data_IF_266954585512
#
_entry.id   IF_266954585512
#
_cell.length_a   1.000
_cell.length_b   1.000
_cell.length_c   1.000
_cell.angle_alpha   90.00
_cell.angle_beta   90.00
_cell.angle_gamma   90.00
#
_symmetry.space_group_name_H-M   'P 1'
#
loop_
_entity.id
_entity.type
_entity.pdbx_description
1 polymer ?
#
# COMPACT_ATOMS: atom_id res chain seq x y z
N UNK A 1 -27.46 -0.12 4.33
CA UNK A 1 -26.51 -0.71 4.24
C UNK A 1 -25.00 0.27 4.69
N UNK A 2 -24.53 -0.23 5.82
CA UNK A 2 -23.50 1.19 6.40
C UNK A 2 -22.57 1.24 4.90
N UNK A 3 -21.99 1.99 4.73
CA UNK A 3 -20.76 2.70 3.20
C UNK A 3 -19.54 1.83 3.83
N UNK A 4 -19.04 1.02 2.82
CA UNK A 4 -17.85 0.88 3.27
C UNK A 4 -16.57 1.78 3.43
N UNK A 5 -15.56 1.59 4.69
CA UNK A 5 -15.01 2.38 5.17
C UNK A 5 -13.78 2.30 4.03
N UNK A 6 -13.17 3.68 4.08
CA UNK A 6 -12.04 3.89 2.70
C UNK A 6 -11.00 4.15 3.73
N UNK A 7 -10.14 4.59 2.97
CA UNK A 7 -8.87 5.26 3.31
C UNK A 7 -8.36 5.85 1.76
N UNK A 8 -8.16 7.35 1.87
CA UNK A 8 -7.67 7.49 0.59
C UNK A 8 -5.96 8.39 0.73
N UNK A 9 -4.75 8.75 0.08
CA UNK A 9 -4.33 9.39 -0.07
C UNK A 9 -4.43 10.85 -0.99
N UNK A 10 -4.12 11.77 -0.38
CA UNK A 10 -4.85 12.85 -0.82
C UNK A 10 -3.33 14.04 -0.79
N UNK A 11 -3.42 14.84 -1.99
CA UNK A 11 -2.38 15.94 -2.13
C UNK A 11 -2.72 17.13 -1.37
N UNK A 12 -1.49 17.83 -0.36
CA UNK A 12 -1.90 18.68 0.29
C UNK A 12 -1.32 19.82 -0.73
N UNK A 13 -2.24 20.80 -1.80
CA UNK A 13 -1.56 21.99 -2.62
C UNK A 13 -0.64 23.13 -2.05
N UNK A 14 -1.39 23.20 -0.46
CA UNK A 14 -0.70 24.18 0.42
C UNK A 14 0.57 24.09 1.40
N UNK A 15 0.90 22.95 1.57
CA UNK A 15 1.87 22.47 1.96
C UNK A 15 2.87 21.17 0.98
N UNK A 16 2.57 21.28 0.24
CA UNK A 16 2.87 20.53 -1.00
C UNK A 16 3.12 19.08 -0.50
N UNK A 17 2.76 18.31 0.23
CA UNK A 17 3.00 17.30 0.44
C UNK A 17 1.60 15.98 0.79
N UNK A 18 1.56 14.91 0.84
CA UNK A 18 0.96 13.81 0.50
C UNK A 18 0.11 13.40 2.12
N UNK A 19 -0.61 13.31 2.80
CA UNK A 19 -1.45 12.72 3.71
C UNK A 19 -2.33 11.66 2.81
N UNK A 20 -2.75 10.79 4.39
CA UNK A 20 -3.57 9.76 4.15
C UNK A 20 -5.14 10.52 5.14
N UNK A 21 -6.04 10.27 4.35
CA UNK A 21 -7.37 11.25 5.15
C UNK A 21 -7.63 9.91 6.53
N UNK A 22 -7.88 10.97 7.80
CA UNK A 22 -7.78 10.17 8.85
C UNK A 22 -8.56 9.32 8.89
N UNK A 23 -8.70 8.52 8.79
CA UNK A 23 -9.69 7.05 9.57
C UNK A 23 -9.74 7.46 11.10
N UNK A 24 -8.17 7.47 11.98
CA UNK A 24 -8.03 7.68 13.45
C UNK A 24 -7.42 8.74 13.98
N UNK A 25 -7.03 10.00 13.05
CA UNK A 25 -6.21 10.51 14.35
C UNK A 25 -7.29 11.67 14.60
N UNK A 26 -8.01 11.67 15.54
CA UNK A 26 -8.54 12.07 16.71
C UNK A 26 -7.51 11.70 18.20
N UNK A 27 -6.89 13.08 18.45
CA UNK A 27 -6.33 13.30 19.92
C UNK A 27 -5.39 12.65 20.24
N UNK A 28 -4.20 12.74 19.95
CA UNK A 28 -2.86 12.40 20.12
C UNK A 28 -2.30 11.48 20.32
N UNK A 29 -0.59 11.26 20.77
CA UNK A 29 0.25 10.02 20.34
C UNK A 29 -0.41 9.22 20.82
N UNK A 30 -0.79 7.81 20.53
CA UNK A 30 -1.59 6.32 21.05
C UNK A 30 -0.55 5.84 21.49
N UNK A 31 -0.50 5.04 22.81
CA UNK A 31 -0.43 3.93 22.57
C UNK A 31 -0.18 2.76 21.63
N UNK A 32 0.86 1.56 21.50
CA UNK A 32 1.11 1.07 21.08
C UNK A 32 -0.17 -0.23 21.08
N UNK A 33 -0.84 -0.24 22.55
CA UNK A 33 -1.72 -1.07 23.29
C UNK A 33 -3.31 -0.59 22.18
N UNK A 34 -3.31 0.64 22.68
CA UNK A 34 -4.32 1.62 22.65
C UNK A 34 -4.58 1.47 20.71
N UNK A 35 -3.95 1.55 19.46
CA UNK A 35 -3.81 1.38 18.50
C UNK A 35 -4.37 -0.24 18.33
N UNK A 36 -3.71 -0.97 18.96
CA UNK A 36 -4.18 -2.44 18.93
C UNK A 36 -5.77 -2.47 19.25
N UNK A 37 -6.37 -1.99 20.17
CA UNK A 37 -7.55 -2.13 20.61
C UNK A 37 -8.70 -1.21 19.66
N UNK A 38 -7.85 -0.30 18.92
CA UNK A 38 -8.82 0.68 17.93
C UNK A 38 -8.65 -0.19 16.43
N UNK A 39 -7.27 -1.22 16.11
CA UNK A 39 -7.24 -2.03 14.85
C UNK A 39 -8.45 -2.58 14.90
N UNK A 40 -9.45 -3.08 15.70
CA UNK A 40 -10.28 -4.06 16.08
C UNK A 40 -11.58 -3.75 15.70
N UNK A 41 -11.73 -2.36 15.38
CA UNK A 41 -13.24 -1.81 14.66
C UNK A 41 -13.28 -1.88 13.06
N UNK A 42 -11.91 -1.86 12.19
CA UNK A 42 -11.67 -2.02 11.00
C UNK A 42 -11.89 -3.79 10.64
N UNK A 43 -12.01 -4.34 11.20
CA UNK A 43 -12.13 -6.10 10.64
C UNK A 43 -10.97 -6.65 10.33
N UNK A 44 -11.20 -7.89 9.96
CA UNK A 44 -10.01 -8.74 9.29
C UNK A 44 -10.36 -9.25 8.31
N UNK A 45 -9.63 -9.25 7.03
CA UNK A 45 -9.75 -9.90 5.65
C UNK A 45 -9.25 -11.40 5.94
N UNK A 46 -10.07 -12.09 5.16
CA UNK A 46 -10.14 -13.59 5.60
C UNK A 46 -10.16 -14.07 4.00
N UNK A 47 -9.48 -14.97 3.67
CA UNK A 47 -9.13 -15.79 2.32
C UNK A 47 -10.29 -16.02 1.70
N UNK A 48 -10.30 -15.79 0.51
CA UNK A 48 -12.11 -16.62 0.01
C UNK A 48 -11.31 -18.06 -0.17
N UNK A 49 -10.95 -18.64 -0.38
CA UNK A 49 -10.42 -19.94 -0.63
C UNK A 49 -10.33 -20.63 1.10
N UNK A 50 -10.28 -19.71 2.18
CA UNK A 50 -10.06 -19.87 3.53
C UNK A 50 -8.51 -20.32 4.00
N UNK A 51 -7.39 -21.05 2.57
CA UNK A 51 -5.82 -21.28 3.03
C UNK A 51 -5.22 -19.99 2.65
N UNK A 52 -4.87 -19.20 1.53
CA UNK A 52 -4.10 -17.84 0.93
C UNK A 52 -5.15 -17.37 0.41
N UNK A 53 -4.43 -15.85 0.66
CA UNK A 53 -5.08 -14.75 -0.48
C UNK A 53 -4.52 -15.01 -1.73
N UNK A 54 -5.50 -14.21 -2.62
CA UNK A 54 -4.71 -13.96 -4.25
C UNK A 54 -4.67 -12.72 -4.38
N UNK A 55 -4.31 -12.32 -5.53
CA UNK A 55 -4.04 -11.24 -5.50
C UNK A 55 -3.34 -10.19 -7.24
N UNK A 56 -4.06 -9.17 -7.75
CA UNK A 56 -4.06 -9.37 -8.59
C UNK A 56 -3.71 -7.61 -9.12
N UNK A 57 -3.21 -6.82 -10.18
CA UNK A 57 -3.48 -5.98 -10.77
C UNK A 57 -4.48 -6.21 -11.93
N UNK A 58 -5.38 -5.07 -12.10
CA UNK A 58 -6.30 -4.76 -12.80
C UNK A 58 -6.17 -4.02 -14.18
N UNK A 59 -6.22 -4.04 -15.38
CA UNK A 59 -6.43 -3.01 -16.07
C UNK A 59 -5.32 -1.77 -16.28
N UNK A 60 -4.29 -2.62 -15.84
CA UNK A 60 -3.25 -1.80 -16.38
C UNK A 60 -2.62 -0.87 -17.40
N UNK A 61 -3.03 0.24 -16.97
CA UNK A 61 -2.74 1.28 -18.06
C UNK A 61 -1.61 2.54 -17.35
N UNK A 62 -0.19 2.38 -16.98
CA UNK A 62 0.65 2.97 -16.39
C UNK A 62 1.84 3.03 -17.75
N UNK A 63 2.50 4.32 -18.05
CA UNK A 63 3.20 4.12 -18.82
C UNK A 63 4.79 4.44 -18.03
N UNK A 64 5.03 4.09 -17.02
CA UNK A 64 6.14 4.62 -16.40
C UNK A 64 6.71 3.44 -15.26
N UNK A 65 5.46 2.16 -15.16
CA UNK A 65 6.01 0.91 -14.30
C UNK A 65 5.31 0.21 -15.41
N UNK A 66 5.80 -0.93 -15.30
CA UNK A 66 5.35 -2.28 -15.95
C UNK A 66 4.65 -3.24 -15.08
N UNK A 67 3.70 -3.87 -15.77
CA UNK A 67 3.17 -5.04 -15.26
C UNK A 67 3.72 -6.02 -14.30
N UNK A 68 5.01 -6.16 -15.17
CA UNK A 68 6.12 -7.42 -14.08
C UNK A 68 6.52 -6.48 -13.11
N UNK A 69 7.46 -5.43 -12.81
CA UNK A 69 7.38 -4.36 -11.91
C UNK A 69 6.13 -3.95 -10.96
N UNK A 70 4.55 -3.91 -11.19
CA UNK A 70 3.94 -4.19 -10.16
C UNK A 70 3.63 -5.31 -9.92
N UNK A 71 3.55 -6.48 -10.42
CA UNK A 71 3.37 -7.72 -9.68
C UNK A 71 4.54 -7.69 -8.85
N UNK A 72 5.70 -7.37 -9.12
CA UNK A 72 7.15 -7.50 -8.08
C UNK A 72 6.38 -6.91 -6.42
N UNK A 73 6.13 -5.41 -6.61
CA UNK A 73 5.86 -4.33 -5.89
C UNK A 73 4.85 -4.95 -4.78
N UNK A 74 3.89 -5.92 -5.62
CA UNK A 74 3.08 -6.17 -4.59
C UNK A 74 3.12 -7.31 -3.98
N UNK A 75 4.03 -8.61 -5.02
CA UNK A 75 4.61 -9.35 -3.81
C UNK A 75 5.32 -8.90 -2.69
N UNK A 76 6.52 -8.32 -3.10
CA UNK A 76 7.46 -7.05 -1.95
C UNK A 76 6.24 -7.16 -0.99
N UNK A 77 5.84 -6.25 -1.07
CA UNK A 77 4.60 -5.59 -0.33
C UNK A 77 3.95 -6.95 0.62
N UNK A 78 3.47 -7.57 0.50
CA UNK A 78 2.91 -9.16 1.24
C UNK A 78 3.67 -9.86 1.69
N UNK A 79 5.14 -9.83 0.88
CA UNK A 79 6.16 -10.62 1.69
C UNK A 79 6.36 -10.70 3.19
N UNK A 80 6.73 -8.87 3.39
CA UNK A 80 6.89 -8.40 4.65
C UNK A 80 5.83 -8.39 5.86
N UNK A 81 4.59 -8.69 5.21
CA UNK A 81 3.32 -8.97 5.97
C UNK A 81 3.50 -10.98 6.30
N UNK A 82 3.57 -11.75 5.37
CA UNK A 82 4.12 -12.81 5.77
C UNK A 82 4.89 -13.85 6.67
N UNK A 83 6.05 -13.21 6.26
CA UNK A 83 7.78 -12.99 7.35
C UNK A 83 6.99 -13.23 8.77
N UNK A 84 6.23 -12.21 9.37
CA UNK A 84 5.58 -11.82 10.27
C UNK A 84 4.20 -12.47 11.22
N UNK A 85 3.34 -12.76 9.76
CA UNK A 85 1.86 -12.91 10.29
C UNK A 85 1.77 -14.52 9.53
N UNK A 86 1.13 -15.53 10.15
CA UNK A 86 0.19 -16.58 9.18
C UNK A 86 -0.55 -16.51 8.45
N UNK A 87 -0.17 -15.30 7.46
CA UNK A 87 -0.83 -15.54 6.03
C UNK A 87 0.15 -15.68 5.06
N UNK A 88 -0.62 -16.62 3.74
CA UNK A 88 -0.25 -16.84 2.63
C UNK A 88 -0.57 -15.89 1.47
N UNK A 89 0.08 -15.57 0.40
CA UNK A 89 -0.50 -14.72 -0.58
C UNK A 89 0.40 -15.09 -2.05
N UNK A 90 -0.41 -15.34 -2.93
CA UNK A 90 0.27 -15.39 -4.20
C UNK A 90 -0.38 -14.50 -5.26
N UNK A 91 -0.03 -14.88 -6.82
CA UNK A 91 -0.49 -13.84 -7.55
C UNK A 91 -1.80 -14.77 -7.92
N UNK A 92 -3.13 -14.38 -8.47
CA UNK A 92 -4.30 -14.53 -8.77
C UNK A 92 -3.84 -15.53 -10.23
N UNK A 93 -4.18 -16.67 -10.70
CA UNK A 93 -4.20 -17.03 -12.05
C UNK A 93 -5.44 -16.15 -12.90
N UNK A 94 -5.31 -16.63 -13.81
CA UNK A 94 -6.47 -15.75 -14.74
C UNK A 94 -7.62 -15.49 -14.76
N UNK A 95 -8.31 -16.90 -14.47
CA UNK A 95 -9.49 -17.58 -14.06
C UNK A 95 -10.30 -17.30 -12.86
N UNK A 96 -9.38 -16.92 -12.03
CA UNK A 96 -9.73 -16.97 -10.56
C UNK A 96 -9.58 -15.84 -9.94
N UNK A 97 -11.30 -15.34 -9.40
CA UNK A 97 -11.09 -13.99 -8.63
C UNK A 97 -10.44 -13.62 -7.69
N UNK A 98 -9.52 -12.65 -7.74
CA UNK A 98 -8.53 -12.67 -6.64
C UNK A 98 -8.96 -11.87 -5.64
N UNK A 99 -8.82 -11.91 -4.18
CA UNK A 99 -8.76 -11.46 -2.71
C UNK A 99 -8.67 -10.17 -2.89
N UNK A 100 -7.55 -9.78 -3.34
CA UNK A 100 -6.72 -8.11 -3.52
C UNK A 100 -7.20 -7.74 -5.02
N UNK A 101 -7.63 -6.69 -5.45
CA UNK A 101 -7.26 -6.14 -6.85
C UNK A 101 -6.90 -4.87 -6.51
N UNK A 102 -5.67 -4.68 -7.51
CA UNK A 102 -5.33 -3.30 -7.74
C UNK A 102 -5.40 -2.60 -9.60
N UNK A 103 -6.04 -1.54 -9.02
CA UNK A 103 -6.98 -0.82 -10.96
C UNK A 103 -5.84 0.25 -10.90
N UNK A 104 -5.78 0.39 -12.25
CA UNK A 104 -5.20 1.83 -12.74
C UNK A 104 -6.01 3.09 -13.27
N UNK A 105 -6.80 3.70 -12.63
CA UNK A 105 -7.88 4.81 -13.03
C UNK A 105 -7.47 5.90 -13.28
N UNK A 106 -8.44 6.71 -13.97
CA UNK A 106 -7.76 8.46 -14.04
C UNK A 106 -9.29 8.55 -13.31
N UNK A 107 -8.76 10.13 -13.07
CA UNK A 107 -10.33 10.73 -12.25
C UNK A 107 -11.15 10.56 -13.23
N UNK A 108 -11.46 10.70 -14.33
CA UNK A 108 -11.86 10.82 -15.24
C UNK A 108 -12.59 9.42 -15.25
N UNK A 109 -12.62 8.17 -14.61
CA UNK A 109 -13.30 6.66 -15.10
C UNK A 109 -13.65 6.23 -13.72
N UNK A 110 -13.51 6.61 -12.27
CA UNK A 110 -13.65 6.92 -11.13
C UNK A 110 -13.90 7.69 -9.97
N UNK A 111 -15.17 7.83 -9.80
CA UNK A 111 -16.16 9.48 -9.12
C UNK A 111 -15.34 9.08 -7.68
N UNK A 112 -14.77 8.13 -7.25
CA UNK A 112 -13.60 8.34 -5.90
C UNK A 112 -12.49 9.05 -5.86
N UNK A 113 -12.00 9.24 -7.07
CA UNK A 113 -10.87 9.91 -7.06
C UNK A 113 -10.80 11.24 -7.91
N UNK A 114 -10.50 12.13 -7.19
CA UNK A 114 -10.36 13.66 -7.21
C UNK A 114 -9.06 13.55 -8.02
N UNK A 115 -8.78 15.41 -8.20
CA UNK A 115 -7.45 15.86 -8.57
C UNK A 115 -6.58 15.96 -7.48
N UNK A 116 -6.92 15.88 -6.32
CA UNK A 116 -5.81 15.25 -5.09
C UNK A 116 -5.79 14.07 -4.88
N UNK A 117 -6.59 13.14 -4.95
CA UNK A 117 -6.35 11.52 -4.53
C UNK A 117 -5.63 10.90 -5.04
N UNK A 118 -4.48 10.73 -5.14
CA UNK A 118 -3.38 9.28 -5.33
C UNK A 118 -3.35 8.06 -5.37
N UNK A 119 -4.21 7.54 -4.52
CA UNK A 119 -4.48 5.97 -3.87
C UNK A 119 -5.62 6.23 -3.73
N UNK A 120 -6.59 5.06 -3.25
CA UNK A 120 -7.29 4.83 -1.95
C UNK A 120 -7.09 2.99 -1.65
N UNK A 121 -7.94 2.83 -0.48
CA UNK A 121 -8.29 1.17 -0.26
C UNK A 121 -9.17 1.09 0.33
N UNK A 122 -9.84 0.11 0.28
CA UNK A 122 -11.12 -0.19 1.30
C UNK A 122 -10.71 -0.92 2.31
N UNK A 123 -11.13 -0.83 3.43
CA UNK A 123 -10.70 -1.58 4.27
C UNK A 123 -11.10 -2.88 4.59
N UNK A 124 -10.77 -3.82 5.15
CA UNK A 124 -11.57 -5.39 5.22
C UNK A 124 -13.09 -5.16 4.98
N UNK A 125 -13.88 -6.05 3.99
CA UNK A 125 -15.12 -6.13 4.07
C UNK A 125 -15.13 -7.84 4.23
N UNK A 126 -16.10 -8.07 5.24
CA UNK A 126 -16.35 -9.53 5.66
C UNK A 126 -16.93 -10.34 4.44
N UNK A 127 -17.95 -9.47 3.75
CA UNK A 127 -18.78 -10.28 2.93
C UNK A 127 -18.11 -10.70 1.79
N UNK A 128 -17.15 -11.74 1.04
CA UNK A 128 -16.35 -12.17 0.18
C UNK A 128 -17.06 -12.17 -1.02
N UNK A 129 -18.11 -12.14 -1.02
CA UNK A 129 -18.20 -11.63 -2.79
C UNK A 129 -18.45 -10.03 -2.66
N UNK A 130 -18.62 -9.44 -1.80
CA UNK A 130 -18.57 -7.69 -2.18
C UNK A 130 -17.59 -7.28 -2.92
N UNK A 131 -18.17 -6.48 -4.26
CA UNK A 131 -17.26 -5.76 -5.18
C UNK A 131 -16.37 -4.94 -4.96
N UNK A 132 -16.44 -4.50 -3.36
CA UNK A 132 -15.37 -3.00 -3.02
C UNK A 132 -14.18 -4.52 -2.50
N UNK A 133 -14.87 -5.68 -1.99
CA UNK A 133 -13.69 -6.07 -1.24
C UNK A 133 -12.40 -6.16 -1.80
N UNK A 134 -11.17 -6.04 -0.85
CA UNK A 134 -10.06 -6.05 -1.20
C UNK A 134 -9.99 -4.69 -2.27
N UNK A 135 -10.45 -4.21 -2.57
CA UNK A 135 -10.45 -3.31 -3.95
C UNK A 135 -8.88 -2.23 -3.47
N UNK A 136 -8.11 -2.03 -4.09
CA UNK A 136 -7.11 -0.80 -4.38
C UNK A 136 -7.42 -0.27 -5.54
N UNK A 137 -7.23 1.43 -5.75
CA UNK A 137 -6.97 2.08 -6.79
C UNK A 137 -6.36 3.22 -6.59
N UNK A 138 -5.24 3.00 -7.74
CA UNK A 138 -3.98 3.98 -8.40
C UNK A 138 -4.74 5.07 -9.12
N UNK A 139 -4.67 6.32 -8.74
CA UNK A 139 -4.95 7.32 -9.64
C UNK A 139 -3.79 7.50 -10.70
N UNK A 140 -4.03 7.35 -12.19
CA UNK A 140 -3.12 7.25 -13.34
C UNK A 140 -2.86 8.64 -13.46
N UNK A 141 -3.41 9.56 -13.09
CA UNK A 141 -3.29 11.03 -13.19
C UNK A 141 -1.78 11.63 -13.21
N UNK A 142 -1.21 10.67 -11.72
CA UNK A 142 0.08 10.82 -10.86
C UNK A 142 0.86 9.91 -11.27
N UNK A 143 2.14 9.87 -11.58
CA UNK A 143 3.01 9.50 -11.99
C UNK A 143 3.78 8.80 -10.87
N UNK A 144 3.95 7.25 -11.24
CA UNK A 144 4.42 6.64 -10.04
C UNK A 144 5.90 6.03 -11.25
N UNK A 145 6.91 5.77 -9.99
CA UNK A 145 7.93 4.79 -10.45
C UNK A 145 7.86 3.81 -9.12
N UNK A 146 9.02 2.79 -9.29
CA UNK A 146 8.72 1.63 -8.41
C UNK A 146 9.61 2.06 -6.92
N UNK A 147 10.25 3.32 -6.60
CA UNK A 147 11.20 3.80 -5.94
C UNK A 147 11.24 5.30 -5.79
N UNK A 148 10.19 5.86 -6.33
CA UNK A 148 9.69 6.86 -6.26
C UNK A 148 11.08 8.13 -7.32
N UNK A 149 11.56 7.38 -8.24
CA UNK A 149 12.95 7.95 -9.05
C UNK A 149 12.20 8.92 -9.64
N UNK A 150 12.35 10.49 -9.73
CA UNK A 150 12.22 11.54 -10.84
C UNK A 150 12.23 10.96 -11.74
N UNK A 151 11.59 11.34 -12.87
CA UNK A 151 11.81 11.00 -14.20
C UNK A 151 11.48 12.61 -15.47
N UNK A 152 12.22 12.11 -16.25
CA UNK A 152 12.37 13.56 -17.34
C UNK A 152 11.16 13.98 -17.76
N UNK A 153 11.12 15.39 -17.68
CA UNK A 153 10.53 16.53 -17.94
C UNK A 153 10.33 16.21 -19.93
N UNK A 154 11.08 15.85 -20.24
CA UNK A 154 11.29 14.95 -21.76
C UNK A 154 10.52 14.13 -21.75
N UNK A 155 9.87 13.28 -20.98
CA UNK A 155 9.36 11.63 -20.95
C UNK A 155 7.86 12.37 -20.79
N UNK A 156 7.47 13.22 -19.90
CA UNK A 156 6.31 13.48 -19.14
C UNK A 156 6.08 14.43 -20.23
N UNK A 157 6.20 15.16 -20.52
CA UNK A 157 5.81 17.01 -21.50
C UNK A 157 6.53 17.26 -22.89
N UNK A 158 6.35 16.09 -23.76
CA UNK A 158 7.26 15.92 -24.86
C UNK A 158 6.70 17.54 -25.91
N UNK A 159 5.64 17.98 -25.11
CA UNK A 159 4.95 19.50 -26.00
C UNK A 159 5.61 20.33 -25.54
N UNK A 160 6.24 20.67 -24.19
CA UNK A 160 6.59 21.77 -24.16
C UNK A 160 8.54 21.05 -23.72
N UNK A 161 8.80 20.43 -23.57
CA UNK A 161 10.04 19.79 -23.74
C UNK A 161 10.12 18.94 -24.72
N UNK A 162 10.99 19.43 -26.22
CA UNK A 162 11.01 18.73 -27.26
C UNK A 162 12.80 18.36 -27.40
N UNK A 163 13.86 17.87 -26.35
CA UNK A 163 14.78 17.16 -26.73
C UNK A 163 14.84 17.17 -25.22
N UNK A 164 15.86 16.40 -25.03
CA UNK A 164 16.33 15.48 -23.52
C UNK A 164 16.80 16.72 -22.93
N UNK A 165 16.32 16.97 -21.51
CA UNK A 165 16.36 17.92 -20.62
C UNK A 165 17.00 17.08 -19.02
N UNK A 166 17.57 17.68 -18.42
CA UNK A 166 18.33 17.74 -17.13
C UNK A 166 17.04 17.84 -16.09
N UNK A 167 15.90 18.47 -16.49
CA UNK A 167 14.89 18.97 -15.87
C UNK A 167 13.84 17.61 -15.40
N UNK A 168 13.73 16.99 -14.51
CA UNK A 168 13.02 16.37 -14.23
C UNK A 168 11.74 16.42 -12.93
N UNK A 169 10.74 15.69 -13.11
CA UNK A 169 9.74 15.85 -12.46
C UNK A 169 9.41 14.83 -11.44
N UNK A 170 8.61 14.87 -9.99
CA UNK A 170 9.37 13.90 -8.80
C UNK A 170 8.35 12.83 -9.48
N UNK A 171 8.34 12.19 -8.99
CA UNK A 171 7.24 10.54 -9.30
C UNK A 171 7.08 10.10 -7.52
N UNK A 172 6.32 9.13 -7.85
CA UNK A 172 5.27 8.33 -6.56
C UNK A 172 5.74 6.82 -6.14
N UNK A 173 6.51 6.71 -5.16
CA UNK A 173 7.25 5.33 -4.57
C UNK A 173 5.82 4.40 -4.80
N UNK A 174 5.83 3.36 -6.05
CA UNK A 174 4.53 2.32 -5.60
C UNK A 174 4.62 1.79 -4.76
N UNK A 175 5.93 0.84 -4.10
CA UNK A 175 6.37 -0.29 -3.66
C UNK A 175 6.22 0.19 -1.95
N UNK A 176 6.28 1.44 -2.00
CA UNK A 176 5.95 2.42 -0.48
C UNK A 176 4.49 2.32 -0.02
N UNK A 177 4.41 3.31 -1.19
CA UNK A 177 2.49 3.51 -0.91
C UNK A 177 1.77 2.37 -0.95
N UNK A 178 2.10 1.45 -1.78
CA UNK A 178 1.46 0.35 -1.92
C UNK A 178 1.58 -0.46 -0.65
N UNK A 179 2.43 -1.03 0.13
CA UNK A 179 2.70 -1.57 1.50
C UNK A 179 2.01 -0.52 2.33
N UNK A 180 1.93 0.51 2.41
CA UNK A 180 0.60 1.30 3.50
C UNK A 180 -0.16 0.80 2.99
N UNK A 181 -0.98 0.60 1.76
CA UNK A 181 -2.20 0.30 0.99
C UNK A 181 -2.99 -1.00 1.70
N UNK A 182 -1.94 -1.58 0.93
CA UNK A 182 -2.74 -3.42 0.99
C UNK A 182 -2.44 -4.17 2.20
N UNK A 183 -1.36 -4.93 2.71
CA UNK A 183 -0.45 -4.74 3.69
C UNK A 183 -1.11 -4.39 4.44
N UNK A 184 -1.17 -2.99 4.90
CA UNK A 184 -1.79 -1.78 6.01
C UNK A 184 -2.95 -1.96 6.50
N UNK A 185 -3.79 -1.14 5.20
CA UNK A 185 -5.38 -0.93 5.23
C UNK A 185 -6.02 -2.14 4.69
N UNK A 186 -5.58 -3.05 3.70
CA UNK A 186 -6.40 -4.38 3.35
C UNK A 186 -6.23 -5.07 4.40
N UNK A 187 -5.20 -5.32 5.28
CA UNK A 187 -5.13 -6.45 6.34
C UNK A 187 -5.80 -5.33 7.69
N UNK A 188 -6.38 -4.39 7.12
CA UNK A 188 -7.29 -3.48 8.75
C UNK A 188 -6.92 -3.04 9.31
N UNK A 189 -5.38 -2.59 9.02
CA UNK A 189 -4.85 -1.54 9.85
C UNK A 189 -4.96 0.26 9.72
N UNK A 190 -5.67 0.96 10.32
CA UNK A 190 -5.73 2.44 10.51
C UNK A 190 -4.49 3.03 10.46
N UNK A 191 -4.53 4.34 10.13
CA UNK A 191 -2.99 5.24 10.65
C UNK A 191 -2.20 4.62 11.45
N UNK A 192 -1.16 4.60 11.61
CA UNK A 192 -0.64 5.00 13.39
C UNK A 192 -0.45 6.23 13.71
N UNK A 193 -0.69 6.92 14.80
CA UNK A 193 -0.34 7.94 15.37
C UNK A 193 1.23 8.89 15.78
N UNK A 194 2.14 7.79 14.76
CA UNK A 194 3.02 8.02 15.08
C UNK A 194 3.62 8.30 13.72
N UNK A 195 4.52 9.21 13.50
CA UNK A 195 5.53 9.18 12.58
C UNK A 195 6.62 8.23 12.58
N UNK A 196 7.45 8.21 11.39
CA UNK A 196 8.14 6.92 10.90
C UNK A 196 8.00 5.69 10.70
N UNK A 197 6.41 5.06 10.55
CA UNK A 197 5.86 3.97 10.36
C UNK A 197 5.18 3.67 9.26
N UNK A 198 5.66 2.60 8.49
CA UNK A 198 4.92 1.89 7.30
C UNK A 198 3.31 2.88 7.31
N UNK A 199 2.54 2.75 8.28
CA UNK A 199 0.89 2.94 8.41
C UNK A 199 1.31 4.58 8.86
N UNK A 200 2.12 5.63 8.67
CA UNK A 200 2.27 6.70 9.40
C UNK A 200 1.42 7.17 8.20
N UNK A 201 0.26 8.99 8.68
CA UNK A 201 -0.42 9.04 8.10
C UNK A 201 0.16 10.56 6.73
N UNK A 202 1.29 10.44 6.31
CA UNK A 202 1.72 11.11 5.69
C UNK A 202 3.08 10.60 4.83
N UNK A 203 3.34 10.70 3.73
CA UNK A 203 4.08 10.12 2.85
C UNK A 203 5.35 10.51 2.94
N UNK A 204 5.83 11.81 3.45
CA UNK A 204 7.01 12.26 3.74
C UNK A 204 7.79 11.80 4.97
N UNK A 205 6.62 11.19 5.67
CA UNK A 205 7.14 10.44 6.88
C UNK A 205 6.61 9.29 7.56
N UNK A 206 6.23 8.31 6.53
CA UNK A 206 6.14 6.87 6.32
C UNK A 206 7.45 6.06 6.44
N UNK A 207 7.64 5.14 6.81
CA UNK A 207 8.80 4.23 6.62
C UNK A 207 8.35 3.30 5.22
N UNK A 208 9.16 3.07 4.27
CA UNK A 208 8.98 2.54 3.20
C UNK A 208 9.60 0.76 3.85
N UNK A 209 9.91 0.38 5.22
CA UNK A 209 9.42 -1.07 5.28
C UNK A 209 9.42 -1.47 6.93
N UNK A 210 8.60 -2.32 6.92
CA UNK A 210 7.99 -2.73 8.23
C UNK A 210 9.37 -3.09 9.55
N UNK A 211 10.25 -3.37 8.26
CA UNK A 211 11.30 -4.08 9.24
C UNK A 211 12.64 -2.81 9.86
N UNK A 212 12.18 -1.77 9.40
CA UNK A 212 13.26 -0.31 9.63
C UNK A 212 12.38 0.80 10.54
N UNK A 213 11.03 0.54 10.99
CA UNK A 213 10.54 0.79 11.93
C UNK A 213 10.69 1.01 13.17
N UNK A 214 10.80 2.17 13.85
CA UNK A 214 11.83 2.26 15.15
C UNK A 214 11.26 3.44 16.00
N UNK A 215 10.34 3.16 16.81
CA UNK A 215 10.52 1.41 17.60
C UNK A 215 9.39 1.06 16.31
N UNK A 216 9.47 -0.39 16.54
CA UNK A 216 8.26 -1.05 15.51
C UNK A 216 6.70 -1.20 16.11
N UNK A 217 5.75 -0.35 15.27
CA UNK A 217 4.48 -0.90 15.34
C UNK A 217 3.59 -1.32 14.56
N UNK A 218 3.99 -1.34 12.91
CA UNK A 218 3.23 -1.71 12.30
C UNK A 218 3.19 -3.68 12.50
N UNK A 219 4.42 -3.74 12.87
CA UNK A 219 4.42 -5.41 13.15
C UNK A 219 3.82 -6.27 14.02
N UNK A 220 3.67 -5.27 15.39
CA UNK A 220 3.26 -6.00 16.53
C UNK A 220 1.50 -5.72 16.26
N UNK A 221 0.67 -4.96 15.79
CA UNK A 221 -0.21 -4.52 15.48
C UNK A 221 -1.25 -5.81 14.51
N UNK A 222 -0.10 -5.99 13.46
CA UNK A 222 -0.55 -6.92 12.54
C UNK A 222 -0.34 -8.76 12.96
N UNK A 223 0.46 -8.66 13.82
CA UNK A 223 0.49 -9.92 14.70
C UNK A 223 -0.86 -9.71 15.58
N UNK A 224 -1.14 -9.08 16.52
CA UNK A 224 -2.41 -8.93 17.54
C UNK A 224 -3.37 -9.20 16.89
N UNK A 225 -3.71 -8.65 15.28
CA UNK A 225 -4.49 -9.47 14.59
C UNK A 225 -4.60 -10.76 13.97
N UNK A 226 -3.77 -11.40 13.66
CA UNK A 226 -3.05 -12.53 12.70
C UNK A 226 -2.86 -13.47 13.38
N UNK A 227 -2.00 -13.09 14.37
CA UNK A 227 -1.40 -13.90 15.09
C UNK A 227 -0.06 -14.24 14.70
N UNK A 228 1.05 -14.82 15.00
CA UNK A 228 2.72 -14.48 14.74
C UNK A 228 3.06 -16.15 13.99
N UNK A 229 3.43 -15.40 13.15
CA UNK A 229 4.17 -16.84 12.21
C UNK A 229 5.11 -17.81 13.22
N UNK A 230 4.79 -18.83 13.47
CA UNK A 230 6.43 -19.91 13.41
C UNK A 230 7.43 -20.03 12.71
N UNK A 231 8.21 -19.11 12.85
CA UNK A 231 9.40 -18.91 12.32
C UNK A 231 10.77 -18.71 12.51
N UNK A 232 11.53 -19.80 12.97
CA UNK A 232 13.05 -19.76 13.62
C UNK A 232 14.13 -18.09 13.40
N UNK A 233 14.45 -17.77 14.20
CA UNK A 233 14.85 -15.80 14.00
C UNK A 233 15.41 -15.28 13.37
N UNK A 234 16.72 -16.65 12.85
CA UNK A 234 17.69 -16.98 11.76
C UNK A 234 17.02 -16.70 10.20
N UNK A 235 16.04 -17.30 10.11
CA UNK A 235 15.08 -17.26 8.97
C UNK A 235 14.61 -16.25 8.76
N UNK A 236 13.89 -15.97 9.80
CA UNK A 236 13.11 -14.39 9.59
C UNK A 236 14.36 -13.37 9.14
N UNK A 237 15.04 -13.35 10.38
CA UNK A 237 16.43 -12.01 9.89
C UNK A 237 16.88 -12.47 8.49
N UNK A 238 17.10 -13.39 7.89
CA UNK A 238 17.68 -14.02 6.98
C UNK A 238 16.92 -13.12 5.64
N UNK A 239 15.54 -13.61 5.92
CA UNK A 239 14.26 -13.06 4.67
C UNK A 239 14.11 -11.69 4.83
N UNK A 240 14.40 -11.07 5.84
CA UNK A 240 14.58 -9.30 5.97
C UNK A 240 15.96 -9.15 5.63
N UNK A 241 16.98 -10.03 5.88
CA UNK A 241 17.91 -9.31 4.63
C UNK A 241 18.23 -9.49 3.61
N UNK A 242 17.37 -10.40 2.91
CA UNK A 242 17.47 -10.68 1.34
C UNK A 242 16.54 -9.83 1.09
N UNK A 243 15.10 -9.11 1.50
CA UNK A 243 14.72 -8.76 1.42
C UNK A 243 15.17 -7.27 1.05
N UNK A 244 15.56 -6.32 1.65
CA UNK A 244 16.60 -5.11 1.86
C UNK A 244 17.45 -5.06 0.78
N UNK A 245 18.33 -6.00 0.29
CA UNK A 245 19.47 -6.58 -0.73
C UNK A 245 18.73 -6.33 -2.05
N UNK A 246 17.17 -6.59 -2.51
CA UNK A 246 16.37 -6.89 -3.82
C UNK A 246 15.26 -5.87 -3.78
N UNK A 247 15.15 -5.03 -2.58
CA UNK A 247 14.61 -3.94 -2.99
C UNK A 247 15.49 -2.43 -3.86
N UNK A 248 16.71 -2.32 -3.40
CA UNK A 248 17.87 -1.97 -3.23
C UNK A 248 18.37 -2.10 -5.24
N UNK A 249 18.49 -3.42 -5.40
CA UNK A 249 18.98 -4.26 -6.43
C UNK A 249 18.58 -4.01 -7.82
N UNK A 250 17.08 -3.33 -7.85
CA UNK A 250 16.23 -3.53 -8.55
C UNK A 250 15.45 -2.72 -9.40
#
# INVERSE_FOLDING_TARGET
MTEPLICKMIYNENEKCFHFESTGAGVGKLSLEDQIEEDKKYGKMVPRNGKYFTVRAMDWNNKWITSRQINRGITLAFHQAEIEIPIDVRLAEFDEEPDFKVFFRATADDPILSRNTVMYHYFPIKDVNHPLRGVCVVNTDFNFTIHGNNVSMFEIDQEHYTEDTKITAPTYDFDSIYTHEAPGHGLGLPHSSHDGKVMSPSVGTMAEFMAEEIPHETIPRLRAKYGTRSMLSRHRLRWRNWYRVRADKY
#
